data_IF_811265692187
#
_entry.id   IF_811265692187
#
_cell.length_a   1.000
_cell.length_b   1.000
_cell.length_c   1.000
_cell.angle_alpha   90.00
_cell.angle_beta   90.00
_cell.angle_gamma   90.00
#
_symmetry.space_group_name_H-M   'P 1'
#
loop_
_entity.id
_entity.type
_entity.pdbx_description
1 polymer ?
#
# COMPACT_ATOMS: atom_id res chain seq x y z
N UNK A 1 -0.21 -10.03 -9.01
CA UNK A 1 -0.33 -9.31 -7.86
C UNK A 1 0.76 -7.86 -7.67
N UNK A 2 0.21 -6.51 -7.19
CA UNK A 2 0.93 -5.42 -7.50
C UNK A 2 0.69 -5.21 -5.80
N UNK A 3 -0.06 -5.29 -4.64
CA UNK A 3 -0.29 -4.93 -3.62
C UNK A 3 -0.18 -6.35 -2.38
N UNK A 4 -0.09 -6.24 -1.37
CA UNK A 4 0.30 -7.35 -0.64
C UNK A 4 0.07 -6.84 0.97
N UNK A 5 -0.67 -7.80 1.81
CA UNK A 5 -0.69 -6.99 3.17
C UNK A 5 0.12 -7.70 3.94
N UNK A 6 0.76 -7.14 5.43
CA UNK A 6 1.31 -7.43 6.16
C UNK A 6 0.63 -8.19 7.49
N UNK A 7 1.04 -9.39 7.55
CA UNK A 7 0.41 -10.08 8.79
C UNK A 7 1.41 -10.26 9.86
N UNK A 8 2.46 -10.01 9.53
CA UNK A 8 3.94 -10.66 10.17
C UNK A 8 4.63 -9.92 10.86
N UNK A 9 5.19 -9.41 10.93
CA UNK A 9 6.69 -7.97 11.86
C UNK A 9 7.60 -8.67 12.90
N UNK A 10 7.68 -10.03 12.76
CA UNK A 10 8.66 -10.50 13.81
C UNK A 10 10.01 -10.96 13.23
N UNK A 11 11.20 -10.94 13.81
CA UNK A 11 12.38 -11.26 13.02
C UNK A 11 12.66 -12.37 12.57
N UNK A 12 13.61 -12.32 11.12
CA UNK A 12 14.15 -13.58 10.36
C UNK A 12 14.96 -13.52 10.35
N UNK A 13 15.96 -12.93 10.93
CA UNK A 13 17.19 -11.85 10.47
C UNK A 13 17.74 -12.78 12.23
N UNK A 14 18.77 -13.84 12.30
CA UNK A 14 19.45 -14.56 13.29
C UNK A 14 21.04 -14.34 12.77
N UNK A 15 21.62 -13.72 13.88
CA UNK A 15 22.78 -14.20 13.89
C UNK A 15 23.70 -15.63 13.75
N UNK A 16 25.06 -15.96 13.59
CA UNK A 16 25.88 -17.32 14.06
C UNK A 16 25.39 -17.76 14.95
N UNK A 17 25.27 -17.27 16.06
CA UNK A 17 25.10 -17.74 17.52
C UNK A 17 23.01 -17.98 17.26
N UNK A 18 22.32 -18.16 16.22
CA UNK A 18 21.00 -18.56 16.24
C UNK A 18 20.23 -16.97 17.39
N UNK A 19 20.83 -16.12 17.62
CA UNK A 19 20.14 -14.51 18.72
C UNK A 19 19.68 -14.24 17.20
N UNK A 20 18.43 -13.11 17.39
CA UNK A 20 17.37 -12.38 16.58
C UNK A 20 18.50 -10.85 16.34
N UNK A 21 18.60 -10.62 15.68
CA UNK A 21 19.37 -8.88 15.22
C UNK A 21 18.46 -8.10 15.50
N UNK A 22 17.24 -8.33 15.20
CA UNK A 22 16.01 -7.36 16.25
C UNK A 22 14.99 -8.28 16.92
N UNK A 23 13.80 -8.03 17.84
CA UNK A 23 13.09 -8.76 18.58
C UNK A 23 11.26 -8.40 17.35
N UNK A 24 11.53 -6.91 16.98
CA UNK A 24 10.74 -6.71 15.70
C UNK A 24 11.30 -6.18 14.68
N UNK A 25 10.90 -6.29 13.18
CA UNK A 25 11.19 -5.67 11.94
C UNK A 25 10.45 -4.57 12.15
N UNK A 26 10.86 -3.20 12.18
CA UNK A 26 10.60 -1.49 12.52
C UNK A 26 9.96 -1.02 11.22
N UNK A 27 10.81 -1.57 10.08
CA UNK A 27 10.61 -1.45 8.48
C UNK A 27 8.71 -1.95 8.21
N UNK A 28 8.26 -3.05 8.57
CA UNK A 28 7.23 -3.29 8.80
C UNK A 28 5.51 -3.44 9.68
N UNK A 29 4.97 -2.99 9.33
CA UNK A 29 3.24 -2.99 10.25
C UNK A 29 2.33 -4.04 10.17
N UNK A 30 1.94 -4.34 10.51
CA UNK A 30 0.92 -5.53 10.88
C UNK A 30 -0.30 -4.90 10.15
N UNK A 31 -0.94 -5.30 9.35
CA UNK A 31 -1.97 -4.54 8.58
C UNK A 31 -2.07 -3.87 7.71
N UNK A 32 -0.94 -3.73 7.53
CA UNK A 32 -0.34 -1.75 6.56
C UNK A 32 -0.41 -2.83 5.05
N UNK A 33 -0.80 -2.23 3.90
CA UNK A 33 -0.56 -2.57 2.34
C UNK A 33 0.86 -1.99 2.14
N UNK A 34 1.25 -3.12 1.43
CA UNK A 34 3.06 -2.40 1.00
C UNK A 34 2.85 -2.70 -0.82
N UNK A 35 3.89 -2.47 -1.65
CA UNK A 35 3.81 -2.77 -2.80
C UNK A 35 4.81 -3.48 -3.12
N UNK A 36 4.24 -4.17 -3.80
CA UNK A 36 5.57 -5.49 -4.23
C UNK A 36 6.43 -4.73 -5.16
N UNK A 37 8.03 -4.95 -5.57
CA UNK A 37 8.45 -4.86 -6.81
C UNK A 37 8.84 -6.09 -7.32
N UNK A 38 9.25 -5.57 -8.87
CA UNK A 38 9.62 -6.73 -9.71
C UNK A 38 10.60 -7.47 -9.28
N UNK A 39 10.42 -9.01 -8.99
CA UNK A 39 11.25 -9.82 -9.00
C UNK A 39 12.59 -10.09 -9.54
N UNK A 40 13.75 -10.07 -8.69
CA UNK A 40 14.77 -10.28 -9.57
C UNK A 40 15.35 -11.73 -9.27
N UNK A 41 16.30 -11.88 -10.07
CA UNK A 41 16.80 -13.35 -10.38
C UNK A 41 17.90 -14.13 -9.10
N UNK A 42 17.45 -13.39 -8.19
CA UNK A 42 18.80 -13.60 -6.52
C UNK A 42 17.80 -14.18 -5.62
N UNK A 43 16.06 -13.20 -6.32
CA UNK A 43 14.85 -13.14 -4.87
C UNK A 43 14.75 -14.66 -3.85
N UNK A 44 15.03 -15.65 -4.69
CA UNK A 44 14.64 -16.89 -4.37
C UNK A 44 13.39 -17.14 -3.85
N UNK A 45 12.85 -17.65 -2.92
CA UNK A 45 11.52 -17.90 -3.12
C UNK A 45 10.74 -16.50 -1.84
N UNK A 46 11.70 -15.51 -1.10
CA UNK A 46 11.34 -14.42 -0.54
C UNK A 46 10.14 -13.49 -1.74
N UNK A 47 9.63 -12.17 -1.04
CA UNK A 47 9.08 -11.53 -1.86
C UNK A 47 9.61 -10.13 -1.62
N UNK A 48 9.93 -9.64 -2.46
CA UNK A 48 10.46 -7.95 -3.01
C UNK A 48 9.55 -6.99 -2.46
N UNK A 49 9.74 -6.45 -1.25
CA UNK A 49 8.36 -5.28 -0.94
C UNK A 49 9.44 -3.98 -0.36
N UNK A 50 8.58 -2.94 -1.17
CA UNK A 50 8.94 -1.84 -0.66
C UNK A 50 8.29 -1.16 0.79
N UNK A 51 8.85 -1.22 1.74
CA UNK A 51 8.88 -1.18 3.13
C UNK A 51 8.30 0.62 3.64
N UNK A 52 8.37 0.30 4.17
CA UNK A 52 8.21 2.14 5.39
C UNK A 52 9.35 2.80 5.47
N UNK A 53 10.44 2.15 4.68
CA UNK A 53 11.92 3.20 4.58
C UNK A 53 11.79 3.71 2.71
N UNK A 54 10.79 3.14 2.02
CA UNK A 54 10.43 3.24 0.86
C UNK A 54 11.90 2.35 -0.43
N UNK A 55 12.54 2.01 0.39
CA UNK A 55 13.48 0.80 -0.49
C UNK A 55 12.83 -0.62 -0.35
N UNK A 56 13.07 -1.38 -1.41
CA UNK A 56 12.44 -2.63 -1.89
C UNK A 56 13.81 -3.98 -1.04
N UNK A 57 13.18 -4.05 0.06
CA UNK A 57 13.69 -5.96 0.58
C UNK A 57 13.03 -6.87 0.64
N UNK A 58 14.01 -7.92 0.86
CA UNK A 58 13.51 -9.37 0.69
C UNK A 58 12.76 -9.62 1.92
N UNK A 59 11.75 -10.56 1.98
CA UNK A 59 10.96 -10.88 3.39
C UNK A 59 10.16 -12.40 3.18
N UNK A 60 10.25 -12.88 4.21
CA UNK A 60 9.49 -14.40 3.69
C UNK A 60 8.01 -14.01 3.43
N UNK A 61 7.88 -15.18 2.72
CA UNK A 61 6.43 -15.29 1.60
C UNK A 61 4.87 -14.87 2.71
N UNK A 62 5.31 -15.83 3.84
CA UNK A 62 4.34 -15.48 4.76
C UNK A 62 3.89 -14.85 5.83
N UNK A 63 4.97 -13.76 6.11
CA UNK A 63 4.67 -12.24 6.50
C UNK A 63 3.62 -11.96 6.01
N UNK A 64 3.28 -12.06 4.68
CA UNK A 64 2.25 -11.05 3.71
C UNK A 64 1.41 -11.80 3.10
N UNK A 65 -0.04 -11.45 2.83
CA UNK A 65 -1.12 -12.31 2.24
C UNK A 65 -1.41 -10.93 1.06
N UNK A 66 -1.90 -11.52 0.25
CA UNK A 66 -2.29 -11.34 -1.22
C UNK A 66 -3.83 -10.11 -0.54
N UNK A 67 -3.14 -8.98 -1.13
CA UNK A 67 -4.53 -7.63 -0.63
C UNK A 67 -5.23 -7.32 -1.90
N UNK A 68 -6.57 -8.27 -2.06
CA UNK A 68 -7.63 -7.94 -2.94
C UNK A 68 -8.84 -7.48 -2.70
N UNK A 69 -10.00 -7.26 -3.38
CA UNK A 69 -10.60 -6.25 -3.25
C UNK A 69 -11.77 -7.29 -2.46
N UNK A 70 -11.78 -8.73 -2.45
CA UNK A 70 -12.67 -9.32 -1.48
C UNK A 70 -12.65 -9.29 -0.04
N UNK A 71 -11.41 -9.05 0.12
CA UNK A 71 -10.77 -9.73 1.67
C UNK A 71 -11.11 -8.65 2.71
N UNK A 72 -11.86 -7.36 2.58
CA UNK A 72 -12.27 -6.53 3.41
C UNK A 72 -13.09 -6.04 3.24
N UNK A 73 -14.28 -5.87 3.62
CA UNK A 73 -15.39 -6.18 3.14
C UNK A 73 -15.64 -4.29 2.47
N UNK A 74 -16.77 -4.08 2.01
CA UNK A 74 -16.82 -2.30 1.14
C UNK A 74 -17.06 -1.39 2.18
N UNK A 75 -16.33 -0.97 3.84
CA UNK A 75 -16.49 -0.46 4.41
C UNK A 75 -15.93 0.88 4.16
N UNK A 76 -17.07 1.84 3.88
CA UNK A 76 -16.10 3.23 3.82
C UNK A 76 -15.19 3.87 4.49
N UNK A 77 -14.12 4.06 4.32
CA UNK A 77 -12.86 4.41 5.22
C UNK A 77 -12.53 5.97 4.67
N UNK A 78 -12.22 7.04 5.55
CA UNK A 78 -12.03 8.62 5.43
C UNK A 78 -10.63 8.39 4.97
N UNK A 79 -10.23 9.40 3.77
CA UNK A 79 -8.97 10.24 3.81
C UNK A 79 -8.92 11.43 3.79
N UNK A 80 -8.00 12.03 5.00
CA UNK A 80 -7.93 13.26 4.84
C UNK A 80 -6.44 13.93 4.54
N UNK A 81 -6.80 14.81 3.56
CA UNK A 81 -5.15 15.58 3.02
C UNK A 81 -5.48 17.06 3.38
N UNK A 82 -4.28 17.47 3.69
CA UNK A 82 -4.38 18.78 3.54
C UNK A 82 -3.90 19.27 2.57
N UNK A 83 -3.84 20.86 1.76
CA UNK A 83 -4.30 21.05 0.81
C UNK A 83 -4.01 22.80 0.82
N UNK A 84 -3.20 23.37 -0.17
CA UNK A 84 -2.97 24.77 -0.14
C UNK A 84 -4.22 25.52 -0.45
N UNK A 85 -4.60 26.67 -0.14
CA UNK A 85 -6.31 27.63 -0.45
C UNK A 85 -6.40 27.16 -2.24
N UNK A 86 -4.34 27.94 -3.01
CA UNK A 86 -5.09 27.56 -4.31
C UNK A 86 -5.51 26.57 -4.62
N UNK A 87 -4.30 25.03 -4.39
CA UNK A 87 -5.29 23.57 -4.59
C UNK A 87 -6.76 23.36 -4.55
N UNK A 88 -6.81 24.07 -3.17
CA UNK A 88 -8.60 23.45 -3.02
C UNK A 88 -9.78 24.56 -4.11
N UNK A 89 -9.46 25.97 -4.61
CA UNK A 89 -9.73 26.29 -5.44
C UNK A 89 -10.05 25.64 -6.75
N UNK A 90 -8.85 25.21 -7.13
CA UNK A 90 -8.45 24.69 -8.75
C UNK A 90 -9.81 23.22 -8.51
N UNK A 91 -9.63 22.53 -7.44
CA UNK A 91 -10.38 20.61 -7.03
C UNK A 91 -12.22 21.67 -6.86
N UNK A 92 -12.28 22.30 -6.49
CA UNK A 92 -13.50 22.83 -6.60
C UNK A 92 -13.95 22.97 -8.42
N UNK A 93 -13.37 24.05 -9.12
CA UNK A 93 -13.56 24.64 -10.42
C UNK A 93 -13.90 23.14 -11.35
N UNK A 94 -13.01 22.56 -11.04
CA UNK A 94 -13.11 21.04 -11.76
C UNK A 94 -13.89 19.89 -11.43
N UNK A 95 -14.19 19.90 -10.02
CA UNK A 95 -15.36 19.48 -9.53
C UNK A 95 -17.02 19.63 -10.41
N UNK A 96 -17.20 20.98 -9.80
CA UNK A 96 -18.08 21.72 -10.79
C UNK A 96 -18.21 21.40 -12.48
N UNK A 97 -17.09 22.04 -12.80
CA UNK A 97 -17.16 21.44 -14.53
C UNK A 97 -17.88 20.11 -15.06
N UNK A 98 -16.82 18.82 -14.27
CA UNK A 98 -17.42 17.60 -14.09
C UNK A 98 -18.32 17.52 -13.81
N UNK A 99 -19.43 18.10 -13.01
CA UNK A 99 -20.30 18.45 -12.80
C UNK A 99 -20.35 16.88 -11.45
N UNK A 100 -19.71 16.53 -11.00
CA UNK A 100 -19.20 15.96 -9.73
C UNK A 100 -18.98 16.19 -8.36
N UNK A 101 -19.19 15.32 -7.21
CA UNK A 101 -18.87 15.59 -5.92
C UNK A 101 -16.77 16.23 -6.04
N UNK A 102 -16.83 16.54 -5.15
CA UNK A 102 -15.29 16.96 -4.69
C UNK A 102 -14.58 15.03 -4.68
N UNK A 103 -15.65 14.40 -4.01
CA UNK A 103 -15.01 12.59 -3.89
C UNK A 103 -14.97 11.70 -4.45
N UNK A 104 -16.32 11.97 -5.87
CA UNK A 104 -16.08 11.74 -6.65
C UNK A 104 -15.00 11.72 -7.84
N UNK A 105 -14.97 13.18 -8.51
CA UNK A 105 -13.84 13.47 -8.63
C UNK A 105 -12.33 12.88 -8.81
N UNK A 106 -12.28 12.85 -7.32
CA UNK A 106 -11.07 12.34 -6.73
C UNK A 106 -11.16 10.84 -6.92
N UNK A 107 -11.95 9.96 -6.58
CA UNK A 107 -11.43 8.94 -6.41
C UNK A 107 -11.55 8.00 -8.06
N UNK A 108 -12.02 8.78 -9.00
CA UNK A 108 -11.71 8.86 -10.38
C UNK A 108 -9.84 9.11 -10.62
N UNK A 109 -9.89 9.53 -10.41
CA UNK A 109 -8.42 10.43 -10.16
C UNK A 109 -7.37 9.66 -10.06
N UNK A 110 -7.56 9.03 -8.55
CA UNK A 110 -7.06 8.32 -7.58
C UNK A 110 -7.15 6.47 -8.94
N UNK A 111 -8.28 6.35 -9.31
CA UNK A 111 -8.36 5.11 -10.14
C UNK A 111 -7.76 5.04 -11.54
N UNK A 112 -7.75 6.28 -12.43
CA UNK A 112 -6.85 6.55 -13.26
C UNK A 112 -5.21 6.55 -13.06
N UNK A 113 -4.69 6.87 -11.81
CA UNK A 113 -3.18 7.09 -11.75
C UNK A 113 -3.14 6.17 -10.71
N UNK A 114 -3.51 4.90 -9.76
CA UNK A 114 -3.53 3.40 -9.76
C UNK A 114 -4.17 2.77 -10.37
N UNK A 115 -3.69 1.36 -11.00
CA UNK A 115 -4.47 0.64 -12.18
C UNK A 115 -5.11 -0.40 -10.42
N UNK A 116 -6.27 0.70 -10.20
CA UNK A 116 -7.14 -0.26 -8.97
C UNK A 116 -7.50 -1.34 -10.13
N UNK A 117 -7.99 -2.63 -9.44
CA UNK A 117 -8.67 -3.85 -10.06
C UNK A 117 -10.16 -2.89 -10.12
N UNK A 118 -10.85 -3.31 -11.21
CA UNK A 118 -12.20 -2.61 -11.72
C UNK A 118 -13.01 -2.74 -10.65
N UNK A 119 -13.78 -1.67 -10.19
CA UNK A 119 -14.51 -1.35 -9.03
C UNK A 119 -14.40 -0.64 -7.95
N UNK A 120 -13.05 -0.51 -7.48
CA UNK A 120 -12.29 -0.34 -6.44
C UNK A 120 -12.66 1.37 -5.87
N UNK A 121 -13.12 2.14 -6.81
CA UNK A 121 -14.06 3.26 -6.34
C UNK A 121 -15.22 3.44 -6.26
N UNK A 122 -16.03 2.77 -6.37
CA UNK A 122 -17.92 2.55 -6.75
C UNK A 122 -18.09 2.89 -5.27
#
# INVERSE_FOLDING_TARGET
>A
MKYVRCVKNETFIYDQDGKPFDDVLDDLQVGQVYRLAPPVENDGAMLRVVDESGEDYLYPTDYFERFEQGDNGDHPNAITIYVSDFMKGILHAEAVAARKSFSALLREWVDERLDLPAGAAK
#
